data_IF_891966693925
#
_entry.id   IF_891966693925
#
_cell.length_a   1.000
_cell.length_b   1.000
_cell.length_c   1.000
_cell.angle_alpha   90.00
_cell.angle_beta   90.00
_cell.angle_gamma   90.00
#
_symmetry.space_group_name_H-M   'P 1'
#
loop_
_entity.id
_entity.type
_entity.pdbx_description
1 polymer ?
#
# COMPACT_ATOMS: atom_id res chain seq x y z
N UNK A 1 -10.64 -14.71 -9.23
CA UNK A 1 -9.59 -14.58 -7.96
C UNK A 1 -10.13 -13.49 -7.12
N UNK A 2 -10.36 -13.43 -5.89
CA UNK A 2 -11.24 -12.36 -5.00
C UNK A 2 -9.80 -11.37 -4.26
N UNK A 3 -9.81 -10.22 -4.45
CA UNK A 3 -8.92 -8.85 -3.62
C UNK A 3 -9.45 -8.32 -1.96
N UNK A 4 -8.76 -8.47 -1.59
CA UNK A 4 -9.25 -6.88 -0.58
C UNK A 4 -8.70 -5.62 -0.68
N UNK A 5 -9.44 -4.50 -1.25
CA UNK A 5 -9.04 -3.73 -1.40
C UNK A 5 -9.54 -2.40 -0.28
N UNK A 6 -8.72 -1.50 0.05
CA UNK A 6 -9.02 -0.66 0.93
C UNK A 6 -9.20 0.80 0.19
N UNK A 7 -8.95 1.18 -1.02
CA UNK A 7 -8.94 2.22 -1.54
C UNK A 7 -8.52 2.27 -2.72
N UNK A 8 -9.34 3.02 -4.03
CA UNK A 8 -9.29 3.11 -5.40
C UNK A 8 -8.76 4.34 -5.35
N UNK A 9 -7.52 5.39 -5.52
CA UNK A 9 -7.67 6.34 -6.25
C UNK A 9 -7.53 6.75 -7.47
N UNK A 10 -7.65 7.70 -7.95
CA UNK A 10 -8.22 7.94 -9.26
C UNK A 10 -7.39 9.36 -9.26
N UNK A 11 -6.49 9.28 -10.39
CA UNK A 11 -5.72 10.55 -10.86
C UNK A 11 -5.13 10.82 -9.91
N UNK A 12 -3.99 9.93 -9.51
CA UNK A 12 -3.05 10.02 -8.62
C UNK A 12 -1.91 10.27 -9.24
N UNK A 13 -0.59 11.59 -8.85
CA UNK A 13 0.10 11.59 -9.52
C UNK A 13 1.69 11.67 -8.80
N UNK A 14 1.49 10.88 -7.92
CA UNK A 14 2.72 10.51 -6.75
C UNK A 14 3.05 9.10 -6.79
N UNK A 15 2.03 8.60 -7.36
CA UNK A 15 2.53 6.84 -7.53
C UNK A 15 2.81 6.00 -8.58
N UNK A 16 3.86 7.33 -9.37
CA UNK A 16 4.56 6.33 -10.65
C UNK A 16 4.64 7.50 -11.50
N UNK A 17 5.19 7.31 -12.74
CA UNK A 17 5.28 8.43 -13.90
C UNK A 17 4.10 8.28 -14.67
N UNK A 18 3.43 9.95 -14.73
CA UNK A 18 2.23 9.97 -15.59
C UNK A 18 1.18 9.85 -14.46
N UNK A 19 0.18 10.05 -14.84
CA UNK A 19 -1.07 10.07 -13.81
C UNK A 19 -2.01 8.77 -14.09
N UNK A 20 -1.98 8.33 -13.07
CA UNK A 20 -2.30 6.67 -12.41
C UNK A 20 -3.65 6.65 -11.35
N UNK A 21 -4.24 4.95 -11.95
CA UNK A 21 -5.28 5.19 -10.59
C UNK A 21 -4.46 3.80 -9.44
N UNK A 22 -4.13 4.38 -8.50
CA UNK A 22 -3.72 3.59 -7.32
C UNK A 22 -4.81 2.49 -6.51
N UNK A 23 -4.42 1.09 -6.90
CA UNK A 23 -5.29 0.68 -6.04
C UNK A 23 -4.41 -0.14 -4.72
N UNK A 24 -4.98 0.05 -3.66
CA UNK A 24 -4.83 -0.42 -1.91
C UNK A 24 -5.20 -1.28 -1.90
N UNK A 25 -3.96 -2.31 -1.59
CA UNK A 25 -4.48 -3.76 -1.11
C UNK A 25 -4.35 -3.69 0.13
N UNK A 26 -5.36 -4.65 0.98
CA UNK A 26 -5.33 -4.51 2.17
C UNK A 26 -4.33 -5.79 3.11
N UNK A 27 -3.88 -5.61 4.25
CA UNK A 27 -2.68 -6.52 4.61
C UNK A 27 -1.25 -5.79 4.54
N UNK A 28 -0.38 -6.07 5.34
CA UNK A 28 0.77 -5.35 5.33
C UNK A 28 1.35 -6.64 7.06
N UNK A 29 2.51 -7.21 6.38
CA UNK A 29 3.24 -7.97 7.14
C UNK A 29 4.35 -7.31 8.19
N UNK A 30 4.54 -5.73 7.67
CA UNK A 30 5.10 -5.07 8.16
C UNK A 30 4.27 -3.67 9.52
N UNK A 31 5.15 -3.53 10.38
CA UNK A 31 3.88 -2.52 11.61
C UNK A 31 5.20 -1.28 11.30
N UNK A 32 5.60 -0.39 10.29
CA UNK A 32 6.27 0.66 10.30
C UNK A 32 5.47 1.98 11.16
N UNK A 33 6.27 2.01 11.96
CA UNK A 33 5.83 3.15 12.99
C UNK A 33 5.47 4.44 12.29
N UNK A 34 5.88 5.37 10.92
CA UNK A 34 5.52 5.64 10.08
C UNK A 34 4.19 5.41 8.85
N UNK A 35 3.77 4.59 9.71
CA UNK A 35 2.90 4.02 8.34
C UNK A 35 1.97 5.01 7.81
N UNK A 36 1.83 5.57 6.55
CA UNK A 36 0.64 6.15 5.97
C UNK A 36 -0.51 5.62 5.82
N UNK A 37 -1.13 4.58 5.53
CA UNK A 37 -2.35 3.53 5.60
C UNK A 37 -2.63 2.73 6.21
N UNK A 38 -2.22 3.11 7.78
CA UNK A 38 -2.97 2.22 8.67
C UNK A 38 -4.17 1.43 8.39
N UNK A 39 -5.11 2.06 7.40
CA UNK A 39 -6.41 1.05 7.09
C UNK A 39 -5.29 0.10 6.13
N UNK A 40 -4.58 0.30 5.54
CA UNK A 40 -3.94 -1.61 4.98
C UNK A 40 -3.26 -2.40 5.90
N UNK A 41 -3.43 -2.04 7.34
CA UNK A 41 -2.05 -2.70 7.75
C UNK A 41 -2.74 -4.12 8.27
N UNK A 42 -4.06 -3.71 8.56
CA UNK A 42 -4.92 -5.41 8.57
C UNK A 42 -5.06 -6.34 7.28
N UNK A 43 -5.10 -7.45 7.26
CA UNK A 43 -5.79 -8.31 6.62
C UNK A 43 -7.33 -9.00 6.28
N UNK A 44 -7.85 -8.11 7.26
CA UNK A 44 -9.16 -8.15 7.43
C UNK A 44 -9.96 -6.96 7.59
N UNK A 45 -11.41 -7.00 6.68
CA UNK A 45 -12.15 -5.70 6.49
C UNK A 45 -12.10 -4.74 8.20
N UNK A 46 -12.20 -3.48 8.05
CA UNK A 46 -12.02 -2.96 9.26
C UNK A 46 -13.39 -1.84 9.50
N UNK A 47 -13.70 -1.36 10.27
CA UNK A 47 -14.34 -0.15 10.39
C UNK A 47 -13.42 0.98 10.31
N UNK A 48 -14.24 1.69 9.73
CA UNK A 48 -13.44 3.29 9.31
C UNK A 48 -14.39 4.38 9.71
N UNK A 49 -13.69 5.17 10.81
CA UNK A 49 -15.16 5.84 10.49
C UNK A 49 -13.97 7.47 10.97
N UNK A 50 -14.84 8.14 10.17
CA UNK A 50 -14.70 9.90 10.44
C UNK A 50 -14.72 10.67 11.48
N UNK A 51 -14.25 11.45 12.09
CA UNK A 51 -14.14 11.92 13.06
C UNK A 51 -14.58 13.45 12.79
N UNK A 52 -13.86 14.15 12.31
CA UNK A 52 -14.27 15.13 11.67
C UNK A 52 -15.59 15.44 11.38
N UNK A 53 -16.92 16.42 11.99
CA UNK A 53 -18.42 16.67 11.93
C UNK A 53 -18.68 15.47 12.51
N UNK A 54 -18.43 15.07 13.64
CA UNK A 54 -18.82 13.56 13.78
C UNK A 54 -19.94 14.68 15.19
N UNK A 55 -20.82 14.17 15.20
CA UNK A 55 -22.26 14.65 16.31
C UNK A 55 -21.95 13.91 17.67
N UNK A 56 -21.46 13.33 18.16
CA UNK A 56 -21.32 12.35 19.20
C UNK A 56 -22.51 11.49 19.87
N UNK A 57 -23.49 11.55 18.80
CA UNK A 57 -25.26 11.22 18.76
C UNK A 57 -24.91 9.66 19.31
N UNK A 58 -23.98 8.86 19.20
CA UNK A 58 -24.14 7.49 20.04
C UNK A 58 -24.43 6.59 18.94
N UNK A 59 -25.49 6.92 17.72
CA UNK A 59 -26.50 5.78 17.21
C UNK A 59 -26.05 4.54 16.61
N UNK A 60 -24.62 5.01 15.89
CA UNK A 60 -23.81 4.15 15.09
C UNK A 60 -23.48 2.71 16.33
N UNK A 61 -23.41 3.39 17.38
CA UNK A 61 -22.58 1.66 18.57
C UNK A 61 -24.39 0.89 18.96
N UNK A 62 -25.34 1.66 18.68
CA UNK A 62 -26.63 0.80 18.19
C UNK A 62 -26.45 -0.30 18.09
N UNK A 63 -26.40 -1.84 18.17
CA UNK A 63 -26.53 -3.41 17.67
C UNK A 63 -27.96 -3.08 16.94
N UNK A 64 -27.32 -3.41 15.95
CA UNK A 64 -28.02 -4.04 14.23
C UNK A 64 -28.03 -5.24 13.39
N UNK A 65 -29.44 -5.44 12.97
CA UNK A 65 -29.07 -7.12 12.47
C UNK A 65 -28.49 -7.00 10.96
N UNK A 66 -28.38 -6.17 10.66
CA UNK A 66 -27.33 -6.23 9.49
C UNK A 66 -26.45 -7.07 9.44
N UNK A 67 -25.73 -8.11 8.50
CA UNK A 67 -24.83 -9.02 8.05
C UNK A 67 -23.18 -8.00 8.21
N UNK A 68 -23.34 -7.33 7.44
CA UNK A 68 -22.04 -6.19 6.75
C UNK A 68 -21.89 -5.61 8.49
N UNK A 69 -22.43 -4.98 8.80
CA UNK A 69 -22.13 -4.42 10.20
C UNK A 69 -21.74 -5.17 11.32
N UNK A 70 -22.35 -6.47 11.61
CA UNK A 70 -21.55 -7.46 12.32
C UNK A 70 -20.22 -7.71 12.16
N UNK A 71 -19.62 -7.73 10.92
CA UNK A 71 -17.95 -8.11 10.50
C UNK A 71 -17.14 -7.11 11.15
N UNK A 72 -18.26 -5.95 11.36
CA UNK A 72 -17.04 -4.43 12.00
C UNK A 72 -17.58 -3.68 13.31
N UNK A 73 -18.85 -4.33 14.20
CA UNK A 73 -19.41 -3.85 15.06
C UNK A 73 -19.97 -2.40 15.56
N UNK A 74 -20.18 -2.09 14.40
CA UNK A 74 -21.25 -0.64 14.19
C UNK A 74 -21.90 -0.55 12.94
N UNK A 75 -23.05 0.05 13.32
CA UNK A 75 -24.18 0.16 12.08
C UNK A 75 -23.60 0.95 11.20
N UNK A 76 -23.28 0.93 10.09
CA UNK A 76 -22.86 1.14 8.35
C UNK A 76 -23.82 2.26 7.85
N UNK A 77 -25.22 2.14 8.43
CA UNK A 77 -26.52 2.32 7.96
C UNK A 77 -27.09 4.03 8.83
N UNK A 78 -26.61 3.91 9.83
CA UNK A 78 -27.68 4.95 11.03
C UNK A 78 -26.94 6.22 10.73
N UNK A 79 -25.47 6.22 10.37
CA UNK A 79 -24.95 8.11 10.09
C UNK A 79 -25.33 8.78 9.58
N UNK A 80 -26.06 9.48 10.50
CA UNK A 80 -26.52 10.79 9.78
C UNK A 80 -25.62 11.68 8.88
N UNK A 81 -24.57 11.65 9.48
CA UNK A 81 -23.17 12.00 8.33
C UNK A 81 -22.38 11.58 7.33
N UNK A 82 -22.74 10.12 7.18
CA UNK A 82 -22.34 9.27 6.41
C UNK A 82 -20.08 8.86 6.44
N UNK A 83 -20.22 9.06 8.04
CA UNK A 83 -18.96 9.13 8.53
C UNK A 83 -18.40 7.76 8.93
N UNK A 84 -19.37 6.35 9.04
CA UNK A 84 -19.19 5.34 9.14
C UNK A 84 -18.79 4.84 8.03
N UNK A 85 -17.63 3.86 7.57
CA UNK A 85 -17.71 2.91 6.49
C UNK A 85 -17.12 1.81 6.85
N UNK A 86 -16.75 0.93 6.11
CA UNK A 86 -15.39 -0.37 6.09
C UNK A 86 -14.19 0.13 4.97
N UNK A 87 -13.14 0.29 5.83
CA UNK A 87 -12.15 -0.57 5.22
C UNK A 87 -11.90 -1.69 4.72
N UNK A 88 -11.85 -1.89 3.40
CA UNK A 88 -11.93 -3.32 2.48
C UNK A 88 -12.68 -3.77 1.99
N UNK A 89 -12.83 -3.71 0.54
CA UNK A 89 -14.04 -4.46 -0.27
C UNK A 89 -13.12 -5.32 -1.08
N UNK A 90 -14.17 -6.61 -1.23
CA UNK A 90 -13.70 -7.77 -2.24
C UNK A 90 -13.93 -7.01 -3.75
N UNK A 91 -12.65 -7.74 -4.05
CA UNK A 91 -13.07 -7.21 -5.75
C UNK A 91 -12.98 -8.58 -6.38
N UNK A 92 -13.47 -9.16 -7.40
CA UNK A 92 -13.08 -10.10 -8.27
C UNK A 92 -11.90 -9.72 -9.34
N UNK A 93 -10.59 -9.97 -9.43
CA UNK A 93 -10.02 -9.49 -10.07
C UNK A 93 -10.51 -9.12 -11.50
N UNK A 94 -11.49 -9.93 -12.37
CA UNK A 94 -11.84 -9.35 -13.49
C UNK A 94 -12.57 -8.38 -13.30
N UNK A 95 -13.59 -8.04 -12.28
CA UNK A 95 -14.49 -6.84 -12.06
C UNK A 95 -13.75 -5.64 -11.81
N UNK A 96 -12.65 -5.90 -11.40
CA UNK A 96 -11.50 -4.71 -10.82
C UNK A 96 -10.96 -4.50 -12.09
N UNK A 97 -10.60 -5.46 -13.14
CA UNK A 97 -9.64 -4.86 -14.51
C UNK A 97 -11.24 -4.63 -15.08
N UNK A 98 -11.97 -4.61 -15.56
CA UNK A 98 -13.10 -4.15 -16.15
C UNK A 98 -13.77 -2.98 -15.68
N UNK A 99 -13.31 -2.23 -14.28
CA UNK A 99 -13.47 -1.04 -13.72
C UNK A 99 -12.32 -0.01 -14.34
N UNK A 100 -10.93 -0.57 -14.18
CA UNK A 100 -9.50 0.13 -14.45
C UNK A 100 -9.77 0.33 -15.72
N UNK A 101 -10.17 -0.20 -17.20
CA UNK A 101 -10.13 -0.63 -18.19
C UNK A 101 -11.16 0.78 -18.53
N UNK A 102 -11.86 0.87 -17.83
CA UNK A 102 -12.16 1.99 -18.32
C UNK A 102 -11.90 3.41 -18.77
N UNK A 103 -10.71 3.74 -17.74
CA UNK A 103 -10.05 4.91 -18.02
C UNK A 103 -8.63 4.60 -18.65
N UNK A 104 -8.75 3.59 -19.75
CA UNK A 104 -7.70 3.31 -20.65
C UNK A 104 -7.28 5.02 -21.66
N UNK A 105 -8.67 5.12 -22.25
CA UNK A 105 -8.35 6.01 -23.11
C UNK A 105 -7.73 7.16 -22.96
N UNK A 106 -7.72 7.70 -21.68
CA UNK A 106 -7.09 8.64 -20.52
C UNK A 106 -5.79 8.08 -20.49
N UNK A 107 -5.29 7.33 -19.91
CA UNK A 107 -3.52 6.39 -19.79
C UNK A 107 -2.68 6.65 -21.05
N UNK A 108 -3.77 6.84 -22.45
CA UNK A 108 -3.43 6.54 -23.53
C UNK A 108 -3.01 7.76 -23.86
N UNK A 109 -3.70 8.91 -23.62
CA UNK A 109 -3.43 9.98 -23.95
C UNK A 109 -2.40 10.62 -22.91
N UNK A 110 -2.91 10.41 -21.89
CA UNK A 110 -1.99 11.28 -20.75
C UNK A 110 -0.80 10.90 -20.47
N UNK A 111 -0.41 9.69 -20.75
CA UNK A 111 0.88 8.96 -20.21
C UNK A 111 -0.04 8.05 -18.27
N UNK A 112 0.63 7.58 -18.01
CA UNK A 112 0.54 6.57 -16.84
C UNK A 112 -0.32 5.01 -16.82
N UNK A 113 -0.79 5.00 -16.10
CA UNK A 113 -1.67 3.36 -15.64
C UNK A 113 -2.07 3.05 -14.48
N UNK A 114 -2.13 2.11 -14.43
CA UNK A 114 -1.93 1.48 -12.98
C UNK A 114 -1.25 0.96 -11.71
N UNK A 115 -0.98 1.83 -10.62
CA UNK A 115 -0.13 1.01 -9.34
C UNK A 115 -0.90 0.43 -8.51
N UNK A 116 -0.44 -1.10 -8.20
CA UNK A 116 -0.92 -1.74 -7.09
C UNK A 116 0.01 -1.19 -6.07
N UNK A 117 -0.55 -0.77 -4.73
CA UNK A 117 -0.07 -0.44 -3.78
C UNK A 117 -0.86 -0.88 -1.71
N UNK A 118 -0.90 -0.20 -1.45
CA UNK A 118 -1.63 -0.15 -0.03
C UNK A 118 -0.95 -0.47 1.28
N UNK A 119 -0.97 -1.70 1.72
CA UNK A 119 -0.61 -2.92 2.75
C UNK A 119 0.96 -3.03 2.25
N UNK A 120 0.64 -4.19 1.92
CA UNK A 120 2.09 -4.92 0.96
C UNK A 120 1.15 -6.03 -0.14
N UNK A 121 1.22 -5.41 -1.45
CA UNK A 121 0.17 -6.51 -2.79
C UNK A 121 0.59 -7.27 -2.45
N UNK A 122 2.07 -8.11 -2.11
CA UNK A 122 2.96 -9.23 -2.10
C UNK A 122 1.69 -10.05 -1.56
N UNK A 123 1.43 -9.61 0.10
CA UNK A 123 0.38 -10.89 0.44
C UNK A 123 -0.98 -11.15 -0.12
N UNK A 124 -1.29 -10.57 -0.98
CA UNK A 124 -2.46 -10.78 -2.31
C UNK A 124 -1.92 -10.80 -3.45
N UNK A 125 -0.58 -12.24 -3.80
CA UNK A 125 0.25 -12.45 -4.80
C UNK A 125 -0.61 -12.78 -5.81
N UNK A 126 -1.38 -13.97 -5.80
CA UNK A 126 -2.21 -14.86 -6.75
C UNK A 126 -3.39 -13.40 -7.08
N UNK A 127 -4.04 -12.85 -6.89
CA UNK A 127 -5.02 -11.84 -6.67
C UNK A 127 -4.26 -10.75 -7.70
N UNK A 128 -3.11 -10.52 -7.53
CA UNK A 128 -2.12 -9.61 -8.06
C UNK A 128 -1.92 -10.06 -9.39
N UNK A 129 -1.74 -11.18 -9.70
CA UNK A 129 -1.42 -12.19 -10.99
C UNK A 129 -2.21 -12.03 -11.45
N UNK A 130 -3.81 -12.55 -11.10
CA UNK A 130 -4.62 -12.37 -12.00
C UNK A 130 -5.36 -11.07 -12.50
N UNK A 131 -5.27 -9.93 -11.48
CA UNK A 131 -5.69 -8.29 -11.97
C UNK A 131 -4.44 -7.94 -12.77
N UNK A 132 -3.48 -8.20 -12.97
CA UNK A 132 -2.16 -7.62 -14.07
C UNK A 132 -2.23 -8.42 -15.23
N UNK A 133 -2.41 -9.74 -14.89
CA UNK A 133 -2.18 -10.78 -16.02
C UNK A 133 -3.67 -10.58 -17.13
N UNK A 134 -4.41 -9.80 -16.68
CA UNK A 134 -5.92 -9.31 -17.25
C UNK A 134 -5.49 -8.04 -18.33
N UNK A 135 -4.79 -7.02 -17.38
CA UNK A 135 -4.52 -5.46 -17.43
C UNK A 135 -3.31 -5.60 -18.73
N UNK A 136 -2.43 -6.84 -18.55
CA UNK A 136 -1.05 -6.51 -19.55
C UNK A 136 -1.37 -6.23 -21.29
N UNK A 137 -0.38 -5.32 -21.40
CA UNK A 137 -0.81 -5.42 -22.67
C UNK A 137 -1.66 -4.02 -22.91
N UNK A 138 -2.67 -3.87 -22.19
CA UNK A 138 -3.96 -3.07 -22.17
C UNK A 138 -3.39 -1.57 -21.69
N UNK A 139 -2.87 -1.84 -20.44
CA UNK A 139 -2.51 -0.36 -19.70
C UNK A 139 -1.50 -0.66 -19.18
N UNK A 140 -0.49 0.15 -18.52
CA UNK A 140 0.75 0.28 -18.02
C UNK A 140 0.80 -0.03 -16.62
N UNK A 141 1.07 -0.88 -15.72
CA UNK A 141 1.21 -1.41 -14.71
C UNK A 141 2.26 -1.55 -13.87
N UNK A 142 2.19 -0.99 -12.55
CA UNK A 142 3.51 -0.67 -11.50
C UNK A 142 2.70 -0.93 -10.25
N UNK A 143 3.91 -1.30 -9.33
CA UNK A 143 3.66 -1.87 -8.35
C UNK A 143 4.81 -1.16 -7.17
N UNK A 144 3.74 -0.88 -6.35
CA UNK A 144 4.81 -0.86 -5.00
C UNK A 144 4.85 -1.63 -4.07
N UNK A 145 6.05 -1.65 -3.30
CA UNK A 145 6.18 -2.77 -2.47
C UNK A 145 7.16 -2.59 -1.71
N UNK A 146 7.17 -2.86 -0.65
CA UNK A 146 8.56 -3.44 0.61
C UNK A 146 8.96 -4.49 0.36
N UNK A 147 8.63 -5.77 -0.58
CA UNK A 147 9.88 -6.65 -1.13
C UNK A 147 9.68 -7.49 -0.02
N UNK A 148 8.51 -7.74 1.27
CA UNK A 148 9.05 -8.47 1.97
C UNK A 148 8.02 -9.65 1.62
N UNK A 149 7.94 -10.16 0.90
CA UNK A 149 7.22 -11.37 0.25
C UNK A 149 8.07 -12.85 0.25
N UNK A 150 7.62 -13.97 0.10
CA UNK A 150 8.23 -15.44 -0.12
C UNK A 150 9.11 -14.82 -1.87
N UNK A 151 10.36 -15.41 -2.52
CA UNK A 151 11.14 -15.07 -3.19
C UNK A 151 9.86 -15.47 -4.65
N UNK A 152 9.34 -16.59 -4.30
CA UNK A 152 8.77 -16.87 -5.41
C UNK A 152 6.97 -16.26 -5.85
N UNK A 153 6.54 -15.82 -4.81
CA UNK A 153 5.35 -14.86 -4.90
C UNK A 153 5.62 -13.28 -5.21
N UNK A 154 7.09 -12.92 -4.90
CA UNK A 154 7.65 -12.00 -5.64
C UNK A 154 7.86 -11.80 -6.99
N UNK A 155 9.35 -12.54 -7.41
CA UNK A 155 9.17 -13.06 -8.55
C UNK A 155 7.78 -13.09 -9.86
N UNK A 156 7.06 -13.97 -9.43
CA UNK A 156 5.38 -14.45 -10.12
C UNK A 156 5.23 -12.85 -10.29
N UNK A 157 4.88 -12.52 -9.34
CA UNK A 157 4.64 -11.00 -9.62
C UNK A 157 4.98 -9.70 -10.13
N UNK A 158 6.18 -9.36 -9.82
CA UNK A 158 6.90 -8.32 -10.92
C UNK A 158 7.11 -9.02 -11.81
N UNK A 159 7.17 -9.82 -12.46
CA UNK A 159 7.73 -10.28 -14.07
C UNK A 159 6.61 -10.09 -15.32
N UNK A 160 5.54 -9.70 -14.37
CA UNK A 160 4.30 -9.65 -15.13
C UNK A 160 4.09 -7.77 -14.80
N UNK A 161 4.53 -7.29 -14.45
CA UNK A 161 4.46 -5.91 -14.23
C UNK A 161 5.12 -5.04 -15.33
N UNK A 162 4.72 -3.89 -15.67
CA UNK A 162 5.73 -2.76 -16.48
C UNK A 162 6.68 -2.38 -15.89
N UNK A 163 6.69 -1.74 -14.60
CA UNK A 163 7.66 -1.10 -13.44
C UNK A 163 7.64 -1.39 -12.03
N UNK A 164 8.40 -1.66 -11.12
CA UNK A 164 8.52 -1.54 -10.20
C UNK A 164 8.97 -0.86 -9.20
N UNK A 165 8.32 -0.33 -7.84
CA UNK A 165 9.06 0.88 -7.20
C UNK A 165 9.12 -0.35 -5.40
N UNK A 166 10.39 -0.31 -5.45
CA UNK A 166 10.40 -1.27 -3.86
C UNK A 166 11.60 -0.63 -3.01
N UNK A 167 10.50 -0.60 -1.92
CA UNK A 167 11.22 0.11 -0.49
C UNK A 167 11.91 -0.50 0.23
N UNK A 168 13.36 0.19 -0.15
CA UNK A 168 14.37 -0.11 1.10
C UNK A 168 14.61 0.71 2.07
N UNK A 169 13.87 0.55 3.39
CA UNK A 169 13.61 1.37 4.68
C UNK A 169 15.22 1.61 5.33
N UNK A 170 15.34 0.66 5.69
CA UNK A 170 16.89 0.40 6.76
C UNK A 170 17.80 -0.26 6.30
N UNK A 171 18.73 -0.27 6.44
CA UNK A 171 19.54 -1.64 6.02
C UNK A 171 20.24 -2.57 6.86
N UNK A 172 20.47 -2.20 8.03
CA UNK A 172 20.46 -2.69 9.17
C UNK A 172 19.80 -3.65 9.94
N UNK A 173 18.99 -4.65 10.22
CA UNK A 173 18.36 -5.67 10.02
C UNK A 173 17.85 -5.59 11.60
N UNK A 174 18.86 -5.22 12.59
CA UNK A 174 17.85 -5.13 14.05
C UNK A 174 17.05 -3.68 14.27
N UNK A 175 17.73 -2.84 13.34
CA UNK A 175 16.90 -1.73 13.63
C UNK A 175 15.62 -1.14 12.36
N UNK A 176 15.74 -2.36 11.13
CA UNK A 176 14.54 -2.48 10.57
C UNK A 176 13.61 -2.92 11.12
N UNK A 177 14.01 -4.23 12.09
CA UNK A 177 13.10 -5.08 12.77
C UNK A 177 12.34 -4.25 13.84
N UNK A 178 13.01 -3.22 14.58
CA UNK A 178 12.81 -2.31 15.29
C UNK A 178 11.49 -1.61 14.90
N UNK A 179 12.06 -1.25 14.11
CA UNK A 179 11.05 0.10 13.27
C UNK A 179 9.77 -0.26 12.55
N UNK A 180 9.75 -1.68 11.75
CA UNK A 180 9.13 -1.85 10.82
C UNK A 180 8.25 -3.52 11.33
N UNK A 181 8.81 -4.01 12.61
CA UNK A 181 8.49 -5.29 13.12
C UNK A 181 8.88 -6.67 12.50
N UNK A 182 9.72 -6.51 11.77
CA UNK A 182 10.28 -7.53 10.87
C UNK A 182 11.51 -7.16 10.30
N UNK A 183 12.28 -8.36 10.24
CA UNK A 183 13.94 -8.54 9.60
C UNK A 183 13.72 -8.12 8.01
N UNK A 184 15.03 -7.50 7.61
CA UNK A 184 14.90 -7.17 6.32
C UNK A 184 15.57 -8.34 5.35
N UNK A 185 15.78 -9.45 5.98
CA UNK A 185 16.94 -10.20 5.04
C UNK A 185 15.98 -10.66 3.53
N UNK A 186 15.02 -11.14 3.79
CA UNK A 186 13.86 -11.46 2.58
C UNK A 186 13.81 -10.27 1.93
N UNK A 187 13.64 -8.91 2.12
CA UNK A 187 13.85 -8.06 1.26
C UNK A 187 14.84 -7.91 0.79
N UNK A 188 16.20 -7.77 0.95
CA UNK A 188 17.29 -7.54 0.58
C UNK A 188 17.91 -8.55 -0.39
N UNK A 189 17.08 -10.19 -0.03
CA UNK A 189 17.42 -11.01 -1.39
C UNK A 189 16.63 -10.68 -2.55
N UNK A 190 15.30 -10.42 -2.60
CA UNK A 190 14.06 -9.83 -3.08
C UNK A 190 14.54 -8.76 -4.16
N UNK A 191 15.45 -7.83 -2.96
CA UNK A 191 15.78 -6.60 -3.91
C UNK A 191 17.33 -6.96 -4.64
N UNK A 192 18.08 -7.88 -4.31
CA UNK A 192 18.84 -8.48 -5.06
C UNK A 192 18.42 -8.94 -6.61
N UNK A 193 17.57 -9.83 -6.21
CA UNK A 193 16.75 -10.77 -7.45
C UNK A 193 16.67 -9.38 -8.82
N UNK A 194 15.78 -8.48 -8.21
CA UNK A 194 14.93 -7.31 -8.71
C UNK A 194 16.27 -6.82 -9.72
N UNK A 195 17.22 -6.41 -9.04
CA UNK A 195 18.20 -5.96 -9.65
C UNK A 195 19.18 -6.96 -11.02
N UNK A 196 18.94 -7.73 -10.61
CA UNK A 196 19.25 -9.10 -11.81
C UNK A 196 18.49 -9.26 -12.67
N UNK A 197 17.39 -8.88 -12.44
CA UNK A 197 15.95 -9.24 -13.27
C UNK A 197 15.94 -8.59 -14.66
N UNK A 198 16.59 -7.13 -15.03
CA UNK A 198 16.24 -6.52 -15.79
C UNK A 198 14.90 -5.89 -15.58
N UNK A 199 14.05 -6.13 -15.10
CA UNK A 199 12.63 -5.27 -14.93
C UNK A 199 12.88 -3.71 -14.16
N UNK A 200 12.35 -3.01 -15.67
CA UNK A 200 12.31 -1.15 -14.43
C UNK A 200 12.02 -1.38 -13.73
N UNK A 201 13.04 -0.71 -12.65
CA UNK A 201 12.37 -0.45 -11.36
C UNK A 201 12.90 0.70 -10.72
N UNK A 202 12.66 1.17 -9.43
CA UNK A 202 13.35 2.72 -8.91
C UNK A 202 13.01 1.99 -7.75
N UNK A 203 14.29 2.16 -6.61
CA UNK A 203 14.40 1.67 -4.97
C UNK A 203 13.78 2.89 -4.45
N UNK A 204 13.02 2.80 -3.33
CA UNK A 204 12.91 3.91 -2.59
C UNK A 204 12.99 4.30 -1.58
N UNK A 205 13.28 5.17 -0.36
CA UNK A 205 13.44 5.67 0.89
C UNK A 205 12.59 6.39 1.40
N UNK A 206 11.79 5.79 2.05
CA UNK A 206 10.84 7.16 3.05
C UNK A 206 11.86 7.79 4.27
N UNK A 207 12.13 9.25 3.87
CA UNK A 207 13.03 9.92 4.67
C UNK A 207 12.51 10.33 6.69
N UNK A 208 12.23 9.17 6.93
CA UNK A 208 11.74 9.86 8.87
C UNK A 208 13.05 10.26 9.44
N UNK A 209 13.09 11.21 9.85
CA UNK A 209 13.91 12.30 11.02
C UNK A 209 14.63 10.92 11.84
N UNK A 210 15.67 11.16 11.87
CA UNK A 210 16.49 10.37 13.07
C UNK A 210 16.21 8.77 12.85
N UNK A 211 15.64 8.57 11.87
CA UNK A 211 15.42 7.05 11.47
C UNK A 211 16.24 6.08 10.31
N UNK A 212 15.33 6.44 9.68
CA UNK A 212 15.66 6.45 8.30
C UNK A 212 16.66 7.16 7.36
N UNK A 213 16.40 8.38 7.74
CA UNK A 213 17.12 9.76 6.99
C UNK A 213 18.68 9.70 7.73
N UNK A 214 19.20 9.07 8.52
CA UNK A 214 20.85 9.12 8.84
C UNK A 214 21.69 8.90 8.03
N UNK A 215 22.93 9.72 7.92
CA UNK A 215 23.53 9.33 6.79
C UNK A 215 24.18 8.18 6.99
N UNK A 216 24.63 7.31 8.39
CA UNK A 216 24.65 5.75 8.05
C UNK A 216 23.83 4.83 7.29
N UNK A 217 22.62 5.07 7.39
CA UNK A 217 21.49 4.43 6.72
C UNK A 217 21.59 4.78 5.30
N UNK A 218 21.73 6.11 5.20
CA UNK A 218 21.84 5.90 3.46
C UNK A 218 22.92 5.78 2.85
N UNK A 219 23.88 5.71 3.53
CA UNK A 219 25.23 5.05 2.59
C UNK A 219 25.68 3.74 2.89
N UNK A 220 24.59 3.22 3.58
CA UNK A 220 24.27 1.45 3.34
C UNK A 220 23.25 1.13 2.38
N UNK A 221 22.38 2.46 1.98
CA UNK A 221 21.48 1.58 1.22
C UNK A 221 21.69 2.05 -0.37
N UNK A 222 22.73 3.16 -0.31
CA UNK A 222 23.12 3.63 -1.13
C UNK A 222 24.27 2.24 -2.25
N UNK A 223 24.99 1.20 -0.94
CA UNK A 223 25.59 0.27 -1.04
C UNK A 223 24.53 -0.70 -1.91
N UNK A 224 23.46 -1.26 -1.20
CA UNK A 224 22.38 -1.82 -1.67
C UNK A 224 21.79 -1.76 -2.93
N UNK A 225 21.52 -0.55 -3.03
CA UNK A 225 21.07 0.07 -4.50
C UNK A 225 21.90 -0.34 -5.94
N UNK A 226 23.26 0.44 -5.26
CA UNK A 226 24.01 0.17 -6.43
C UNK A 226 23.90 1.06 -7.57
N UNK A 227 23.90 0.71 -8.36
CA UNK A 227 23.32 1.66 -9.81
C UNK A 227 22.22 2.07 -10.43
N UNK A 228 21.51 1.04 -9.50
CA UNK A 228 19.59 1.10 -9.68
C UNK A 228 19.17 3.01 -9.42
N UNK A 229 18.21 3.06 -10.27
CA UNK A 229 17.68 4.03 -9.98
C UNK A 229 17.12 4.29 -8.23
N UNK A 230 17.21 4.92 -7.68
CA UNK A 230 16.93 5.44 -6.23
C UNK A 230 16.40 7.42 -5.68
N UNK A 231 15.03 6.84 -5.13
CA UNK A 231 14.37 7.86 -5.12
C UNK A 231 14.27 7.84 -3.35
N UNK A 232 15.09 9.71 -2.76
CA UNK A 232 14.14 9.63 -1.37
C UNK A 232 12.97 10.55 -1.04
N UNK A 233 12.14 9.77 -0.64
CA UNK A 233 11.03 10.43 -0.42
C UNK A 233 10.75 11.26 1.05
N UNK A 234 10.20 12.45 0.81
CA UNK A 234 10.02 13.36 1.74
C UNK A 234 9.14 12.65 3.54
N UNK A 235 9.32 12.91 4.27
CA UNK A 235 8.42 12.94 5.12
C UNK A 235 7.13 13.28 5.60
N UNK A 236 6.00 12.87 5.37
CA UNK A 236 4.64 12.92 5.04
C UNK A 236 4.50 13.16 6.62
N UNK A 237 3.96 14.48 7.15
CA UNK A 237 3.37 14.48 8.63
C UNK A 237 2.29 14.65 9.11
N UNK A 238 1.08 14.20 8.19
CA UNK A 238 -0.33 13.97 7.77
C UNK A 238 -0.48 12.32 8.08
N UNK A 239 0.46 11.58 8.28
CA UNK A 239 0.54 10.22 8.40
C UNK A 239 -0.67 10.44 9.88
N UNK A 240 -0.13 10.43 10.71
CA UNK A 240 -1.39 10.11 12.03
C UNK A 240 -2.33 10.63 11.83
N UNK A 241 -3.40 11.83 10.81
CA UNK A 241 -4.30 11.87 11.06
C UNK A 241 -5.30 10.69 10.86
N UNK A 242 -5.53 9.34 10.00
CA UNK A 242 -5.64 8.52 9.66
C UNK A 242 -5.80 7.43 11.22
N UNK A 243 -5.09 7.41 11.49
CA UNK A 243 -4.80 6.35 12.69
C UNK A 243 -5.58 6.08 13.53
N UNK A 244 -6.74 7.38 13.97
CA UNK A 244 -7.90 7.14 14.69
C UNK A 244 -9.05 6.76 14.12
N UNK A 245 -9.23 6.93 13.10
CA UNK A 245 -10.36 6.45 12.03
C UNK A 245 -9.90 4.60 11.88
N UNK A 246 -9.28 4.10 12.47
CA UNK A 246 -8.88 2.61 12.03
C UNK A 246 -8.79 2.47 13.80
N UNK A 247 -9.22 3.32 14.87
CA UNK A 247 -8.77 2.58 16.30
C UNK A 247 -7.60 2.58 16.28
N UNK A 248 -6.64 2.90 15.74
CA UNK A 248 -4.89 2.62 16.04
C UNK A 248 -4.34 4.24 16.59
N UNK A 249 -3.17 4.10 17.47
CA UNK A 249 -2.88 4.86 18.26
C UNK A 249 -1.48 5.07 17.01
N UNK A 250 -0.49 6.68 16.49
CA UNK A 250 0.43 6.81 15.80
C UNK A 250 1.37 7.53 16.97
N UNK A 251 2.34 6.37 16.58
CA UNK A 251 3.42 5.97 17.75
C UNK A 251 4.73 6.92 17.54
N UNK A 252 5.14 7.64 16.35
CA UNK A 252 6.18 8.54 16.38
C UNK A 252 6.13 9.67 16.80
N UNK A 253 7.07 9.80 17.90
CA UNK A 253 6.77 11.51 18.97
C UNK A 253 6.98 12.37 17.69
N UNK A 254 6.66 13.67 17.66
CA UNK A 254 6.48 14.68 16.96
C UNK A 254 7.50 15.55 18.19
N UNK A 255 8.97 15.22 17.48
CA UNK A 255 9.62 15.70 18.36
C UNK A 255 10.24 17.16 17.16
#
# INVERSE_FOLDING_TARGET
>A
MKGLVFDIKEFAVHDGEGIRTTVFLKGCPLRCVWCHNPEGLSPKKELYQKFNGCLGCGRCSIPCDHEECREVGRCLHVCPKNLISVAGVEWEAKALADKLLTHKSFFDTMGGGITLSGGEPLLQADFCVELISILKGQIHTAIETSGYAKSEDFQKVISLCDFVYMDIKLADSKEHKKYTGVDNKIILENAEYLKQSGIPHTFRTPLIPNITDTEENLKAIEKIVGESPWEKLPYNTLAGAKYASVGRKFEIDKK
#
